data_IF_511942267879
#
_entry.id   IF_511942267879
#
_cell.length_a   1.000
_cell.length_b   1.000
_cell.length_c   1.000
_cell.angle_alpha   90.00
_cell.angle_beta   90.00
_cell.angle_gamma   90.00
#
_symmetry.space_group_name_H-M   'P 1'
#
loop_
_entity.id
_entity.type
_entity.pdbx_description
1 polymer ?
#
# COMPACT_ATOMS: atom_id res chain seq x y z
N UNK A 1 -27.60 41.04 47.62
CA UNK A 1 -26.16 41.25 46.72
C UNK A 1 -25.77 40.07 45.76
N UNK A 2 -26.12 39.71 44.89
CA UNK A 2 -25.29 39.28 43.61
C UNK A 2 -23.72 38.60 44.06
N UNK A 3 -23.79 37.04 43.71
CA UNK A 3 -22.73 36.26 43.30
C UNK A 3 -23.31 35.41 42.06
N UNK A 4 -23.78 36.04 40.86
CA UNK A 4 -23.59 35.20 39.52
C UNK A 4 -22.26 35.27 39.23
N UNK A 5 -21.81 33.70 38.09
CA UNK A 5 -20.85 33.76 37.25
C UNK A 5 -19.85 33.32 37.49
N UNK A 6 -19.93 31.76 37.56
CA UNK A 6 -18.51 31.42 36.74
C UNK A 6 -18.49 30.22 36.81
N UNK A 7 -18.98 29.19 35.69
CA UNK A 7 -19.16 28.15 35.17
C UNK A 7 -19.05 27.45 33.76
N UNK A 8 -18.37 28.55 32.97
CA UNK A 8 -18.76 28.20 31.41
C UNK A 8 -17.30 28.46 31.06
N UNK A 9 -16.77 26.96 30.45
CA UNK A 9 -15.03 27.21 30.12
C UNK A 9 -14.60 25.96 30.33
N UNK A 10 -14.85 24.61 30.49
CA UNK A 10 -14.68 23.47 30.38
C UNK A 10 -15.56 22.29 29.84
N UNK A 11 -15.08 22.49 28.10
CA UNK A 11 -16.14 21.48 27.65
C UNK A 11 -15.97 21.00 26.06
N UNK A 12 -14.88 22.14 25.67
CA UNK A 12 -14.62 21.85 24.59
C UNK A 12 -12.99 21.09 24.21
N UNK A 13 -12.41 20.62 24.58
CA UNK A 13 -11.07 19.74 24.24
C UNK A 13 -11.26 18.26 24.70
N UNK A 14 -12.62 17.70 24.30
CA UNK A 14 -12.74 16.57 24.57
C UNK A 14 -12.94 15.94 23.02
N UNK A 15 -13.37 16.92 22.27
CA UNK A 15 -13.85 16.36 21.05
C UNK A 15 -13.01 16.21 19.31
N UNK A 16 -11.71 16.56 19.89
CA UNK A 16 -11.11 16.24 18.81
C UNK A 16 -9.96 15.33 18.71
N UNK A 17 -10.11 14.44 19.83
CA UNK A 17 -9.14 13.19 19.86
C UNK A 17 -10.19 11.73 19.07
N UNK A 18 -11.34 12.07 19.35
CA UNK A 18 -11.92 10.44 18.79
C UNK A 18 -12.14 10.73 17.32
N UNK A 19 -12.28 12.29 16.86
CA UNK A 19 -12.43 12.17 15.29
C UNK A 19 -11.22 11.36 14.38
N UNK A 20 -10.00 11.72 15.06
CA UNK A 20 -9.02 10.61 13.95
C UNK A 20 -8.52 9.75 14.37
N UNK A 21 -8.79 8.79 15.32
CA UNK A 21 -9.10 7.33 15.69
C UNK A 21 -10.28 6.46 14.86
N UNK A 22 -11.29 7.55 14.58
CA UNK A 22 -12.22 7.18 13.45
C UNK A 22 -11.87 6.99 11.78
N UNK A 23 -11.44 8.07 11.43
CA UNK A 23 -10.93 8.73 10.32
C UNK A 23 -9.60 7.50 9.87
N UNK A 24 -8.56 7.43 10.88
CA UNK A 24 -7.84 5.84 10.70
C UNK A 24 -8.11 4.63 10.47
N UNK A 25 -9.00 4.11 11.17
CA UNK A 25 -9.78 2.75 11.17
C UNK A 25 -10.44 2.85 10.02
N UNK A 26 -11.39 3.84 9.24
CA UNK A 26 -11.82 4.23 7.85
C UNK A 26 -10.87 4.31 7.04
N UNK A 27 -9.40 4.76 7.26
CA UNK A 27 -8.47 5.02 5.79
C UNK A 27 -8.39 3.55 5.41
N UNK A 28 -8.10 2.91 7.08
CA UNK A 28 -7.43 1.12 6.64
C UNK A 28 -8.68 0.39 5.65
N UNK A 29 -9.97 0.05 6.54
CA UNK A 29 -10.30 -0.48 5.90
C UNK A 29 -10.46 0.07 4.55
N UNK A 30 -10.44 0.62 4.08
CA UNK A 30 -10.57 1.43 2.57
C UNK A 30 -9.61 0.63 2.01
N UNK A 31 -8.29 1.08 2.36
CA UNK A 31 -7.30 0.37 2.34
C UNK A 31 -7.04 -1.05 1.73
N UNK A 32 -7.78 -1.93 2.62
CA UNK A 32 -8.16 -3.38 2.29
C UNK A 32 -9.16 -3.57 1.96
N UNK A 33 -10.08 -2.77 1.78
CA UNK A 33 -10.68 -2.81 0.43
C UNK A 33 -10.49 -2.90 -1.21
N UNK A 34 -9.67 -1.88 -1.27
CA UNK A 34 -8.80 -1.68 -2.24
C UNK A 34 -8.03 -3.15 -2.79
N UNK A 35 -7.06 -3.67 -1.95
CA UNK A 35 -6.69 -4.62 -2.02
C UNK A 35 -7.30 -5.93 -2.54
N UNK A 36 -8.42 -6.05 -1.65
CA UNK A 36 -9.20 -7.37 -1.96
C UNK A 36 -9.90 -6.89 -3.24
N UNK A 37 -10.58 -5.73 -4.32
CA UNK A 37 -10.76 -5.31 -5.18
C UNK A 37 -9.57 -5.10 -6.25
N UNK A 38 -8.42 -5.34 -5.99
CA UNK A 38 -7.19 -5.61 -6.83
C UNK A 38 -7.17 -7.18 -7.17
N UNK A 39 -7.37 -8.29 -6.30
CA UNK A 39 -7.25 -9.28 -6.13
C UNK A 39 -8.32 -9.93 -6.78
N UNK A 40 -9.92 -9.64 -6.84
CA UNK A 40 -11.04 -9.34 -8.07
C UNK A 40 -10.97 -9.69 -9.64
N UNK A 41 -10.28 -8.18 -9.77
CA UNK A 41 -9.82 -7.75 -10.77
C UNK A 41 -9.18 -9.03 -11.60
N UNK A 42 -7.94 -9.55 -10.60
CA UNK A 42 -6.95 -9.94 -11.22
C UNK A 42 -7.75 -11.26 -11.44
N UNK A 43 -8.39 -11.86 -10.92
CA UNK A 43 -9.40 -12.99 -11.02
C UNK A 43 -9.82 -13.51 -12.20
N UNK A 44 -10.38 -12.39 -12.07
CA UNK A 44 -11.43 -11.61 -13.60
C UNK A 44 -10.85 -11.37 -14.50
N UNK A 45 -9.83 -11.80 -14.76
CA UNK A 45 -8.52 -11.32 -15.54
C UNK A 45 -8.39 -10.03 -16.42
N UNK A 46 -8.54 -8.98 -14.89
CA UNK A 46 -8.34 -7.11 -15.37
C UNK A 46 -7.09 -6.95 -14.72
N UNK A 47 -6.11 -6.96 -15.50
CA UNK A 47 -4.67 -6.28 -14.89
C UNK A 47 -5.32 -4.49 -14.79
N UNK A 48 -5.52 -4.13 -15.69
CA UNK A 48 -5.73 -2.88 -16.09
C UNK A 48 -6.31 -2.25 -14.20
N UNK A 49 -7.42 -2.74 -14.19
CA UNK A 49 -8.17 -2.75 -12.99
C UNK A 49 -7.80 -3.17 -11.60
N UNK A 50 -6.87 -4.33 -11.66
CA UNK A 50 -5.87 -4.73 -10.26
C UNK A 50 -5.18 -3.39 -10.26
N UNK A 51 -4.13 -2.93 -11.24
CA UNK A 51 -3.41 -1.94 -11.32
C UNK A 51 -4.12 -0.56 -10.76
N UNK A 52 -5.44 -0.28 -11.18
CA UNK A 52 -5.61 0.73 -10.74
C UNK A 52 -6.45 0.89 -9.38
N UNK A 53 -6.72 -0.46 -8.94
CA UNK A 53 -6.68 -0.49 -7.79
C UNK A 53 -5.29 -0.44 -6.48
N UNK A 54 -4.71 -1.17 -6.89
CA UNK A 54 -3.33 -0.89 -6.04
C UNK A 54 -2.75 0.26 -5.88
N UNK A 55 -2.62 0.91 -7.19
CA UNK A 55 -2.06 2.43 -7.36
C UNK A 55 -2.86 3.06 -5.62
N UNK A 56 -4.43 3.04 -5.96
CA UNK A 56 -4.89 3.28 -4.72
C UNK A 56 -4.90 3.06 -3.46
N UNK A 57 -4.36 1.98 -3.39
CA UNK A 57 -4.06 1.56 -1.78
C UNK A 57 -2.46 2.09 -1.63
N UNK A 58 -2.08 2.04 -2.55
CA UNK A 58 -0.49 2.77 -2.13
C UNK A 58 -0.76 4.19 -1.77
N UNK A 59 -1.68 4.92 -2.67
CA UNK A 59 -1.87 6.19 -1.80
C UNK A 59 -2.57 6.41 -0.78
N UNK A 60 -3.07 5.29 -0.26
CA UNK A 60 -3.94 5.19 0.83
C UNK A 60 -2.91 4.99 2.16
N UNK A 61 -1.65 4.40 1.77
CA UNK A 61 -0.74 3.87 2.67
C UNK A 61 0.13 4.72 2.91
N UNK A 62 0.17 5.78 1.79
CA UNK A 62 0.79 7.05 1.97
C UNK A 62 0.06 7.75 2.88
N UNK A 63 -1.11 7.95 2.60
CA UNK A 63 -1.07 9.14 3.58
C UNK A 63 -1.86 8.51 5.35
N UNK A 64 -1.69 7.14 5.14
CA UNK A 64 -1.35 6.41 6.46
C UNK A 64 -0.18 6.61 7.03
N UNK A 65 0.74 6.36 6.62
CA UNK A 65 1.93 7.01 7.11
C UNK A 65 2.29 8.49 7.50
N UNK A 66 1.88 9.48 6.88
CA UNK A 66 1.24 10.90 6.88
C UNK A 66 0.61 11.02 8.23
N UNK A 67 -0.64 10.71 8.36
CA UNK A 67 -1.47 10.60 9.55
C UNK A 67 -0.85 10.02 11.11
N UNK A 68 0.31 9.02 10.68
CA UNK A 68 0.86 8.54 11.90
C UNK A 68 2.36 8.87 12.40
N UNK A 69 2.44 9.94 11.74
CA UNK A 69 4.01 10.60 11.67
C UNK A 69 4.39 10.62 13.07
N UNK A 70 4.11 10.58 14.26
CA UNK A 70 4.24 10.60 15.65
C UNK A 70 4.70 9.35 15.68
N UNK A 71 4.63 8.46 15.54
CA UNK A 71 4.89 7.18 15.35
C UNK A 71 5.73 6.51 14.43
N UNK A 72 7.17 6.51 15.03
CA UNK A 72 7.93 5.97 13.74
C UNK A 72 8.03 4.63 13.10
N UNK A 73 7.50 4.13 13.60
CA UNK A 73 7.18 2.16 13.40
C UNK A 73 5.69 2.22 12.67
N UNK A 74 4.87 3.15 12.92
CA UNK A 74 3.84 3.15 11.99
C UNK A 74 3.91 3.58 10.48
N UNK A 75 4.51 4.71 10.86
CA UNK A 75 5.13 5.48 9.36
C UNK A 75 6.23 4.33 8.47
N UNK A 76 7.21 3.56 9.04
CA UNK A 76 7.78 2.62 8.09
C UNK A 76 6.92 1.75 8.11
N UNK A 77 5.98 0.87 8.85
CA UNK A 77 4.77 -0.15 8.33
C UNK A 77 4.46 0.59 7.03
N UNK A 78 3.58 1.74 7.13
CA UNK A 78 2.81 2.29 6.27
C UNK A 78 3.70 2.64 4.67
N UNK A 79 4.69 3.14 4.71
CA UNK A 79 6.48 3.39 4.03
C UNK A 79 6.46 2.16 3.40
N UNK A 80 6.48 0.61 3.62
CA UNK A 80 6.91 -0.46 3.39
C UNK A 80 5.47 -0.71 2.44
N UNK A 81 4.50 -0.44 3.16
CA UNK A 81 3.29 -0.86 2.78
C UNK A 81 2.97 -0.13 1.54
N UNK A 82 3.16 1.16 1.28
CA UNK A 82 2.85 2.38 0.02
C UNK A 82 4.32 1.46 -1.08
N UNK A 83 4.91 0.92 -0.65
CA UNK A 83 6.45 0.29 -1.59
C UNK A 83 5.69 -1.35 -2.31
N UNK A 84 5.42 -1.73 -1.70
CA UNK A 84 4.68 -3.05 -1.94
C UNK A 84 3.47 -2.81 -2.80
N UNK A 85 2.58 -1.92 -2.50
CA UNK A 85 1.64 -1.51 -3.42
C UNK A 85 2.05 -1.00 -4.66
N UNK A 86 3.16 -0.28 -4.61
CA UNK A 86 3.63 0.55 -5.80
C UNK A 86 4.06 -1.02 -6.76
N UNK A 87 4.71 -1.70 -6.30
CA UNK A 87 5.36 -2.95 -6.79
C UNK A 87 3.96 -3.67 -7.62
N UNK A 88 3.09 -3.98 -6.80
CA UNK A 88 2.40 -4.37 -7.27
C UNK A 88 1.32 -3.67 -8.46
N UNK A 89 0.97 -2.57 -8.06
CA UNK A 89 0.71 -1.32 -9.41
C UNK A 89 1.51 -1.44 -10.87
N UNK A 90 3.10 -1.63 -10.25
CA UNK A 90 3.59 -1.71 -11.66
C UNK A 90 3.44 -3.02 -12.23
N UNK A 91 3.63 -3.86 -11.27
CA UNK A 91 3.35 -5.46 -12.11
C UNK A 91 2.43 -5.57 -13.09
N UNK A 92 1.11 -5.43 -12.66
CA UNK A 92 -0.28 -5.42 -12.75
C UNK A 92 -0.28 -4.46 -14.47
N UNK A 93 0.38 -3.42 -14.30
CA UNK A 93 0.35 -2.57 -14.87
C UNK A 93 1.37 -3.11 -16.75
N UNK A 94 2.54 -3.87 -16.27
CA UNK A 94 3.37 -4.45 -16.88
C UNK A 94 2.15 -5.57 -18.03
N UNK A 95 1.35 -6.10 -17.18
CA UNK A 95 0.46 -6.85 -17.73
C UNK A 95 -0.56 -6.73 -18.72
N UNK A 96 -0.71 -5.60 -18.69
CA UNK A 96 -1.94 -4.79 -18.98
C UNK A 96 -1.12 -4.31 -20.41
N UNK A 97 -0.08 -3.43 -20.58
CA UNK A 97 1.03 -3.06 -21.22
C UNK A 97 1.29 -4.63 -22.33
N UNK A 98 1.58 -5.40 -21.94
CA UNK A 98 1.68 -7.19 -22.37
C UNK A 98 0.77 -7.51 -23.21
N UNK A 99 -0.25 -7.73 -22.54
CA UNK A 99 -1.88 -8.28 -23.47
C UNK A 99 -1.72 -7.53 -24.40
N UNK A 100 -1.90 -5.63 -24.26
CA UNK A 100 -2.28 -4.55 -25.15
C UNK A 100 -1.63 -4.31 -26.05
N UNK A 101 -0.45 -5.08 -26.22
CA UNK A 101 1.18 -5.21 -27.23
C UNK A 101 0.70 -6.63 -28.06
N UNK A 102 0.02 -7.20 -27.80
CA UNK A 102 -0.75 -8.77 -28.11
C UNK A 102 0.26 -9.68 -28.18
N UNK A 103 0.72 -9.23 -26.88
CA UNK A 103 1.78 -10.80 -25.72
C UNK A 103 3.10 -10.53 -26.29
N UNK A 104 3.83 -9.96 -27.36
CA UNK A 104 4.78 -9.92 -28.13
C UNK A 104 6.40 -10.19 -27.47
N UNK A 105 7.13 -11.11 -27.37
CA UNK A 105 8.27 -11.29 -27.24
C UNK A 105 9.16 -11.12 -28.54
N UNK A 106 10.45 -10.56 -27.65
CA UNK A 106 10.71 -9.77 -26.43
C UNK A 106 9.52 -8.49 -26.38
N UNK A 107 9.48 -8.55 -24.62
CA UNK A 107 8.40 -7.51 -24.48
C UNK A 107 8.92 -6.16 -24.98
N UNK A 108 8.10 -5.23 -25.03
CA UNK A 108 8.42 -3.78 -24.95
C UNK A 108 9.08 -3.10 -24.13
N UNK A 109 9.35 -1.62 -24.50
CA UNK A 109 10.26 -1.61 -23.32
C UNK A 109 9.46 -0.28 -22.37
N UNK A 110 8.08 -0.12 -22.41
CA UNK A 110 7.18 0.07 -21.47
C UNK A 110 7.30 -1.17 -20.79
N UNK A 111 7.06 -2.32 -21.07
CA UNK A 111 6.64 -3.58 -20.55
C UNK A 111 7.73 -3.90 -19.42
N UNK A 112 9.06 -3.83 -19.95
CA UNK A 112 10.31 -4.08 -18.95
C UNK A 112 10.55 -2.92 -18.18
N UNK A 113 10.34 -1.62 -18.57
CA UNK A 113 10.58 -0.40 -17.43
C UNK A 113 9.47 -0.61 -16.29
N UNK A 114 8.51 -0.82 -16.52
CA UNK A 114 7.44 -1.25 -15.46
C UNK A 114 7.64 -2.41 -14.93
N UNK A 115 8.14 -3.38 -15.13
CA UNK A 115 8.48 -4.85 -14.52
C UNK A 115 9.74 -4.16 -13.72
N UNK A 116 10.89 -3.28 -14.36
CA UNK A 116 12.11 -2.86 -13.67
C UNK A 116 11.07 -2.15 -11.99
N UNK A 117 10.44 -1.46 -12.60
CA UNK A 117 9.97 -0.63 -11.38
C UNK A 117 9.60 -0.99 -10.09
N UNK A 118 8.27 -2.11 -10.59
CA UNK A 118 8.15 -3.32 -9.23
C UNK A 118 9.08 -4.05 -9.05
N UNK A 119 9.77 -4.20 -9.43
CA UNK A 119 11.36 -5.08 -9.02
C UNK A 119 12.06 -4.15 -7.41
N UNK A 120 12.26 -2.44 -8.14
CA UNK A 120 12.96 -1.76 -7.05
C UNK A 120 11.97 -1.34 -6.03
N UNK A 121 10.77 -1.63 -6.21
CA UNK A 121 9.53 -1.07 -4.95
C UNK A 121 9.31 -1.92 -4.11
N UNK A 122 9.67 -3.80 -4.83
CA UNK A 122 9.24 -4.49 -3.77
C UNK A 122 10.42 -5.01 -3.04
N UNK A 123 11.76 -4.35 -3.41
CA UNK A 123 13.33 -4.56 -2.57
C UNK A 123 12.85 -3.53 -1.50
N UNK A 124 12.32 -2.29 -1.70
CA UNK A 124 12.19 -1.45 -0.73
C UNK A 124 10.96 -1.90 0.37
N UNK A 125 9.91 -2.62 -0.07
CA UNK A 125 8.94 -2.89 0.83
C UNK A 125 9.72 -3.70 1.59
N UNK A 126 10.68 -4.79 1.59
CA UNK A 126 11.12 -5.91 2.28
C UNK A 126 11.95 -5.08 2.87
N UNK A 127 12.94 -4.17 3.15
CA UNK A 127 13.44 -3.16 3.65
C UNK A 127 12.90 -2.69 4.91
N UNK A 128 11.72 -1.69 4.81
CA UNK A 128 10.57 -0.96 5.23
C UNK A 128 9.92 -1.88 6.08
N UNK A 129 9.94 -3.20 5.77
CA UNK A 129 8.88 -4.32 6.54
C UNK A 129 9.60 -5.14 7.67
N UNK A 130 10.88 -4.76 7.75
CA UNK A 130 11.68 -5.67 8.24
C UNK A 130 11.03 -5.62 10.08
N UNK A 131 10.98 -7.06 10.51
CA UNK A 131 10.21 -6.74 11.75
C UNK A 131 10.79 -6.59 13.06
N UNK A 132 12.15 -6.26 13.07
CA UNK A 132 13.12 -6.19 13.81
C UNK A 132 13.47 -4.80 15.06
N UNK A 133 12.22 -4.23 14.65
CA UNK A 133 12.01 -3.35 15.45
C UNK A 133 10.42 -2.79 15.91
N UNK A 134 9.32 -3.01 15.19
CA UNK A 134 7.95 -3.03 15.69
C UNK A 134 7.79 -3.43 16.70
N UNK A 135 6.83 -2.85 17.57
CA UNK A 135 5.57 -3.15 18.44
C UNK A 135 4.40 -4.31 18.59
N UNK A 136 4.78 -5.17 19.27
CA UNK A 136 4.11 -6.07 18.89
C UNK A 136 2.35 -6.17 18.11
N UNK A 137 2.01 -4.82 18.25
CA UNK A 137 0.59 -4.61 17.97
C UNK A 137 0.73 -4.60 16.48
N UNK A 138 2.28 -4.10 15.84
CA UNK A 138 2.48 -3.81 14.75
C UNK A 138 2.86 -5.31 13.55
N UNK A 139 3.33 -5.69 14.05
CA UNK A 139 4.04 -6.85 13.96
C UNK A 139 3.19 -8.02 12.84
N UNK A 140 2.42 -8.81 13.47
CA UNK A 140 1.28 -9.39 12.68
C UNK A 140 1.36 -8.59 11.22
N UNK A 141 0.73 -7.53 10.87
CA UNK A 141 0.25 -6.44 9.84
C UNK A 141 1.57 -6.39 8.97
N UNK A 142 2.79 -6.13 10.09
CA UNK A 142 3.48 -5.83 9.24
C UNK A 142 4.40 -7.77 8.50
N UNK A 143 4.45 -8.65 8.93
CA UNK A 143 4.50 -9.82 8.56
C UNK A 143 3.97 -10.45 7.63
N UNK A 144 2.66 -10.53 7.28
CA UNK A 144 1.05 -10.31 6.57
C UNK A 144 1.88 -9.65 5.31
N UNK A 145 2.32 -8.60 5.24
CA UNK A 145 2.76 -7.66 4.37
C UNK A 145 4.15 -7.84 3.89
N UNK A 146 5.32 -8.63 4.78
CA UNK A 146 6.12 -8.91 4.30
C UNK A 146 6.13 -10.63 3.57
N UNK A 147 5.20 -11.16 3.68
CA UNK A 147 5.29 -12.53 2.86
C UNK A 147 4.10 -12.34 2.02
N UNK A 148 3.71 -10.94 1.51
CA UNK A 148 3.23 -10.82 0.38
C UNK A 148 4.17 -10.20 -0.48
N UNK A 149 5.22 -9.79 0.07
CA UNK A 149 6.21 -8.94 -0.90
C UNK A 149 7.49 -9.59 -1.16
N UNK A 150 7.90 -11.14 -0.19
CA UNK A 150 8.16 -12.33 -0.54
C UNK A 150 8.06 -13.08 -1.63
N UNK A 151 6.25 -13.39 -1.83
CA UNK A 151 5.79 -13.90 -2.86
C UNK A 151 5.62 -13.00 -3.89
N UNK A 152 5.79 -11.75 -4.18
CA UNK A 152 5.56 -10.57 -5.43
C UNK A 152 7.02 -10.75 -5.69
N UNK A 153 8.19 -11.15 -4.82
CA UNK A 153 9.78 -10.97 -5.97
C UNK A 153 9.86 -12.32 -6.51
N UNK A 154 8.77 -13.14 -6.48
CA UNK A 154 9.00 -14.51 -6.86
C UNK A 154 8.50 -14.19 -8.56
N UNK A 155 7.02 -13.66 -8.19
CA UNK A 155 6.06 -13.18 -9.31
C UNK A 155 6.77 -12.22 -10.39
N UNK A 156 7.31 -11.31 -9.78
CA UNK A 156 8.28 -10.26 -10.80
C UNK A 156 9.12 -10.83 -11.27
N UNK A 157 9.93 -11.82 -10.37
CA UNK A 157 10.99 -12.23 -11.34
C UNK A 157 10.72 -13.03 -12.23
N UNK A 158 9.60 -14.07 -12.13
CA UNK A 158 9.00 -14.96 -13.42
C UNK A 158 8.75 -13.83 -14.49
N UNK A 159 7.54 -12.95 -14.54
CA UNK A 159 7.52 -11.95 -15.48
C UNK A 159 8.59 -11.20 -16.34
N UNK A 160 9.58 -11.05 -15.70
CA UNK A 160 11.04 -10.29 -16.33
C UNK A 160 11.27 -11.25 -16.85
N UNK A 161 11.34 -12.82 -16.80
CA UNK A 161 12.24 -13.74 -17.44
C UNK A 161 10.94 -14.14 -18.98
N UNK A 162 9.22 -14.13 -18.63
CA UNK A 162 8.72 -14.81 -19.39
C UNK A 162 8.72 -13.84 -20.84
N UNK A 163 8.91 -12.14 -20.07
CA UNK A 163 8.41 -11.52 -21.43
C UNK A 163 9.45 -11.02 -21.74
N UNK A 164 10.60 -11.93 -21.25
CA UNK A 164 12.40 -11.43 -21.97
C UNK A 164 12.83 -10.33 -22.19
N UNK A 165 12.61 -9.90 -20.95
CA UNK A 165 13.24 -8.10 -20.50
C UNK A 165 14.68 -8.64 -20.17
N UNK A 166 15.49 -7.11 -20.35
CA UNK A 166 17.23 -7.63 -20.25
C UNK A 166 17.07 -7.21 -18.92
#
# INVERSE_FOLDING_TARGET
MKLSTVLIGIVSLACITESAWTQTMGDEAELERLRVKAEEAIASDDPEGAAMNMGRAALMAKRLGLLSRDNHASVRLYQGAESLFRSQEHGYRAMALFRRAGGQLPASSGVCGSLALAQGSVQRALLDLSSESLPVSLVERATRWRESADDWVIVVAAMITDYQCP
#
